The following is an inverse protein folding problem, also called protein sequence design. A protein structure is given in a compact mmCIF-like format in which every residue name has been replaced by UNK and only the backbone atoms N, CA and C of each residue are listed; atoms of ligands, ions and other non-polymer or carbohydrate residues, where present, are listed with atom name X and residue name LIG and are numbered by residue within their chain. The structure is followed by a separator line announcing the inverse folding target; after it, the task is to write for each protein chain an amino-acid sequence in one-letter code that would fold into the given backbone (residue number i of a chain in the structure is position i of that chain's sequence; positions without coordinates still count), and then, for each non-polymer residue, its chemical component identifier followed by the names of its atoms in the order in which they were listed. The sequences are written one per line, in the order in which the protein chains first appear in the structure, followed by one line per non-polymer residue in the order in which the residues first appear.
data_IF_712252916478
#
_entry.id   IF_712252916478
#
_cell.length_a   1.000
_cell.length_b   1.000
_cell.length_c   1.000
_cell.angle_alpha   90.00
_cell.angle_beta   90.00
_cell.angle_gamma   90.00
#
_symmetry.space_group_name_H-M   'P 1'
#
loop_
_entity.id
_entity.type
_entity.pdbx_description
1 polymer ?
#
# COMPACT_ATOMS: atom_id res chain seq x y z
N UNK A 1 8.42 -12.97 -2.61
CA UNK A 1 7.39 -13.09 -1.81
C UNK A 1 6.00 -12.15 -1.53
N UNK A 2 4.83 -12.52 -1.30
CA UNK A 2 3.83 -11.68 -1.26
C UNK A 2 3.88 -11.63 0.32
N UNK A 3 3.43 -10.20 1.15
CA UNK A 3 3.60 -9.99 2.25
C UNK A 3 1.81 -9.47 2.13
N UNK A 4 1.24 -8.97 1.48
CA UNK A 4 -0.20 -8.47 1.44
C UNK A 4 -0.54 -8.68 -0.17
N UNK A 5 -2.24 -8.87 0.18
CA UNK A 5 -2.96 -8.96 -0.86
C UNK A 5 -4.44 -7.97 -0.72
N UNK A 6 -5.01 -7.31 -0.92
CA UNK A 6 -5.88 -6.34 -0.74
C UNK A 6 -6.45 -5.93 -2.25
N UNK A 7 -7.61 -4.73 -1.83
CA UNK A 7 -8.35 -4.37 -2.60
C UNK A 7 -9.07 -2.65 -2.37
N UNK A 8 -8.61 -1.73 -3.22
CA UNK A 8 -9.53 -0.62 -3.29
C UNK A 8 -10.72 -0.60 -3.07
N UNK A 9 -11.40 -1.90 -3.06
CA UNK A 9 -12.26 -1.81 -2.69
C UNK A 9 -12.88 -2.26 -0.85
N UNK A 10 -11.90 -2.59 -0.57
CA UNK A 10 -12.29 -2.05 0.84
C UNK A 10 -11.69 -0.59 1.62
N UNK A 11 -11.89 0.63 0.72
CA UNK A 11 -12.07 1.75 0.93
C UNK A 11 -13.30 2.32 1.84
N UNK A 12 -13.20 2.88 2.85
CA UNK A 12 -14.57 3.45 3.33
C UNK A 12 -14.87 4.26 2.54
N UNK A 13 -13.84 5.60 1.90
CA UNK A 13 -14.68 6.59 1.51
C UNK A 13 -14.06 6.23 0.10
N UNK A 14 -15.28 7.08 -0.95
CA UNK A 14 -14.99 7.04 -2.22
C UNK A 14 -13.67 8.06 -2.73
N UNK A 15 -13.16 7.37 -3.72
CA UNK A 15 -12.41 8.86 -4.51
C UNK A 15 -12.88 10.18 -4.59
N UNK A 16 -14.45 10.11 -4.86
CA UNK A 16 -15.47 10.79 -5.24
C UNK A 16 -15.91 11.69 -3.95
N UNK A 17 -15.95 10.69 -2.89
CA UNK A 17 -15.58 11.84 -1.71
C UNK A 17 -14.94 12.46 -1.12
N UNK A 18 -13.77 11.69 -1.24
CA UNK A 18 -12.51 12.55 -1.37
C UNK A 18 -12.12 13.36 -1.69
N UNK A 19 -12.24 13.82 -2.81
CA UNK A 19 -12.64 14.69 -3.38
C UNK A 19 -13.13 15.96 -3.35
N UNK A 20 -14.80 15.94 -2.93
CA UNK A 20 -15.60 16.45 -2.45
C UNK A 20 -15.19 16.93 -1.03
N UNK A 21 -14.83 16.30 -0.63
CA UNK A 21 -14.15 16.82 1.03
C UNK A 21 -12.85 17.90 0.94
N UNK A 22 -12.44 17.25 0.01
CA UNK A 22 -10.79 18.16 0.19
C UNK A 22 -11.04 20.03 -0.75
N UNK A 23 -11.94 20.19 -1.27
CA UNK A 23 -12.30 21.32 -2.16
C UNK A 23 -13.68 21.82 -1.14
N UNK A 24 -14.24 20.92 -0.24
CA UNK A 24 -15.45 22.10 0.18
C UNK A 24 -15.10 23.03 0.94
N UNK A 25 -13.84 23.74 1.18
CA UNK A 25 -13.75 24.65 1.91
C UNK A 25 -12.97 25.80 0.85
N UNK A 26 -13.01 25.44 -0.13
CA UNK A 26 -12.54 26.49 -1.34
C UNK A 26 -10.69 26.13 -1.39
N UNK A 27 -10.23 24.77 -1.44
CA UNK A 27 -9.01 24.43 -1.30
C UNK A 27 -8.90 24.06 -3.22
N UNK A 28 -7.47 25.01 -3.35
CA UNK A 28 -7.21 24.77 -5.32
C UNK A 28 -7.10 23.14 -5.23
N UNK A 29 -7.33 23.17 -6.69
CA UNK A 29 -6.76 22.46 -7.29
C UNK A 29 -6.18 22.41 -8.79
N UNK A 30 -5.26 21.75 -9.20
CA UNK A 30 -4.72 21.97 -10.44
C UNK A 30 -4.40 21.08 -11.08
N UNK A 31 -4.36 21.04 -12.44
CA UNK A 31 -4.29 19.91 -13.45
C UNK A 31 -2.96 19.07 -12.84
N UNK A 32 -2.53 17.92 -12.69
CA UNK A 32 -1.51 17.13 -11.79
C UNK A 32 -1.55 17.08 -11.00
N UNK A 33 -2.14 17.34 -10.12
CA UNK A 33 -2.48 17.56 -8.27
C UNK A 33 -2.57 15.56 -8.10
N UNK A 34 -2.05 14.82 -7.17
CA UNK A 34 -1.70 13.80 -6.98
C UNK A 34 -2.44 13.47 -5.44
N UNK A 35 -3.73 13.32 -5.48
CA UNK A 35 -4.84 12.93 -4.52
C UNK A 35 -4.30 11.00 -3.96
N UNK A 36 -3.69 10.71 -2.57
CA UNK A 36 -3.63 9.32 -2.35
C UNK A 36 -4.99 9.31 -1.73
N UNK A 37 -5.29 7.78 -1.43
CA UNK A 37 -6.10 6.92 -1.21
C UNK A 37 -6.22 6.89 0.27
N UNK A 38 -4.90 7.21 1.16
CA UNK A 38 -4.27 6.64 2.39
C UNK A 38 -3.97 5.13 2.10
N UNK A 39 -3.50 4.10 3.50
CA UNK A 39 -2.97 2.79 3.35
C UNK A 39 -4.60 2.33 2.85
N UNK A 40 -4.72 1.36 2.52
CA UNK A 40 -5.22 0.29 2.47
C UNK A 40 -5.26 -1.02 2.71
N UNK A 41 -6.37 -1.41 4.24
CA UNK A 41 -5.87 -2.46 4.76
C UNK A 41 -7.32 -3.19 4.53
N UNK A 42 -7.30 -4.46 4.13
CA UNK A 42 -8.54 -5.40 4.06
C UNK A 42 -8.76 -6.06 5.54
N UNK A 43 -9.93 -6.61 5.22
CA UNK A 43 -10.11 -7.79 7.00
C UNK A 43 -9.42 -9.08 7.34
N UNK A 44 -8.86 -8.99 6.64
CA UNK A 44 -8.12 -10.34 6.79
C UNK A 44 -6.28 -9.86 7.02
N UNK A 45 -5.57 -10.71 8.23
CA UNK A 45 -3.90 -10.50 8.19
C UNK A 45 -3.46 -10.30 7.07
N UNK A 46 -3.85 -11.23 6.17
CA UNK A 46 -2.90 -10.71 4.98
C UNK A 46 -3.24 -9.97 4.22
N UNK A 47 -4.10 -8.96 4.33
CA UNK A 47 -5.01 -8.32 3.48
C UNK A 47 -4.18 -6.46 4.19
N UNK A 48 -3.84 -6.60 5.03
CA UNK A 48 -3.13 -5.50 5.84
C UNK A 48 -1.93 -4.69 5.13
N UNK A 49 -2.17 -3.22 5.03
CA UNK A 49 -1.65 -2.56 3.89
C UNK A 49 -0.16 -2.00 4.50
N UNK A 50 0.46 -2.30 5.95
CA UNK A 50 1.67 -1.81 6.23
C UNK A 50 2.22 -2.92 7.14
N UNK A 51 3.75 -2.64 7.02
CA UNK A 51 4.13 -3.52 8.07
C UNK A 51 4.20 -3.44 9.73
N UNK A 52 3.61 -1.89 9.63
CA UNK A 52 3.71 -1.44 11.19
C UNK A 52 2.17 -2.51 11.51
N UNK A 53 0.97 -2.57 10.81
CA UNK A 53 -0.14 -3.29 10.94
C UNK A 53 0.15 -5.33 10.90
N UNK A 54 0.86 -5.91 9.93
CA UNK A 54 1.20 -7.17 9.63
C UNK A 54 2.09 -7.70 10.72
N UNK A 55 2.88 -6.30 11.53
CA UNK A 55 3.79 -7.03 12.48
C UNK A 55 3.51 -6.41 13.94
N UNK A 56 1.97 -5.99 13.88
CA UNK A 56 1.27 -5.61 15.53
C UNK A 56 2.55 -4.49 16.42
N UNK A 57 3.01 -3.58 15.50
CA UNK A 57 3.77 -2.66 16.10
C UNK A 57 5.53 -3.36 16.27
N UNK A 58 5.62 -4.42 15.15
CA UNK A 58 7.10 -5.17 15.60
C UNK A 58 6.97 -6.40 16.31
N UNK A 59 5.89 -6.25 17.14
CA UNK A 59 5.87 -7.24 18.24
C UNK A 59 5.35 -8.93 17.98
N UNK A 60 5.22 -8.86 16.92
CA UNK A 60 4.61 -9.89 15.95
C UNK A 60 5.41 -9.75 14.30
N UNK A 61 6.53 -10.39 14.38
CA UNK A 61 7.20 -10.54 13.08
C UNK A 61 7.20 -11.35 12.12
N UNK A 62 7.10 -11.19 10.57
CA UNK A 62 7.01 -11.75 9.56
C UNK A 62 7.58 -13.08 9.32
N UNK A 63 7.44 -14.36 9.61
CA UNK A 63 8.74 -15.40 8.82
C UNK A 63 8.67 -15.55 7.53
N UNK A 64 9.92 -15.56 7.14
CA UNK A 64 10.03 -15.31 5.53
C UNK A 64 10.27 -16.62 5.42
N UNK A 65 10.38 -17.39 4.06
CA UNK A 65 10.77 -18.54 3.83
C UNK A 65 12.25 -18.52 3.92
N UNK A 66 12.56 -17.96 3.89
CA UNK A 66 14.98 -17.92 4.11
C UNK A 66 14.49 -18.22 5.46
N UNK A 67 13.66 -17.87 6.10
CA UNK A 67 14.44 -18.23 7.60
C UNK A 67 14.08 -17.09 8.62
N UNK A 68 14.60 -16.20 7.48
CA UNK A 68 14.36 -14.39 8.09
C UNK A 68 13.68 -14.08 8.99
N UNK A 69 13.61 -13.15 9.79
CA UNK A 69 12.23 -12.70 10.52
C UNK A 69 12.35 -10.91 10.36
N UNK A 70 11.14 -10.50 9.53
CA UNK A 70 10.92 -9.13 8.97
C UNK A 70 9.75 -8.31 10.13
N UNK A 71 10.52 -7.45 10.99
CA UNK A 71 9.87 -6.74 11.49
C UNK A 71 9.31 -5.36 10.81
N UNK A 72 10.23 -4.56 10.39
CA UNK A 72 10.38 -3.13 9.57
C UNK A 72 11.62 -3.86 8.61
N UNK A 73 11.35 -2.43 7.50
CA UNK A 73 12.34 -2.16 6.34
C UNK A 73 13.51 -2.42 6.74
N UNK A 74 14.58 -3.01 6.22
CA UNK A 74 16.18 -3.07 6.47
C UNK A 74 16.78 -1.93 5.53
N UNK A 75 18.17 -1.77 5.07
CA UNK A 75 18.45 -1.36 4.74
C UNK A 75 19.31 -2.76 3.35
N UNK A 76 19.05 -1.97 2.09
CA UNK A 76 19.01 -3.35 0.70
C UNK A 76 17.03 -3.85 0.98
N UNK A 77 16.61 -3.70 1.26
CA UNK A 77 15.11 -4.32 1.46
C UNK A 77 14.12 -3.79 0.14
N UNK A 78 13.83 -4.05 -0.53
CA UNK A 78 13.14 -3.66 -1.74
C UNK A 78 11.65 -3.91 -1.75
N UNK A 79 10.76 -2.96 -1.69
CA UNK A 79 9.43 -2.96 -1.59
C UNK A 79 9.09 -2.93 -3.19
N UNK A 80 7.76 -3.85 -3.35
CA UNK A 80 6.99 -3.68 -4.92
C UNK A 80 6.03 -3.76 -4.64
N UNK A 81 4.92 -2.83 -5.30
CA UNK A 81 3.62 -3.01 -5.17
C UNK A 81 3.30 -3.05 -6.79
N UNK A 82 2.24 -3.71 -6.66
CA UNK A 82 1.36 -4.36 -8.16
C UNK A 82 0.07 -4.04 -7.85
N UNK A 83 -0.94 -3.68 -8.84
CA UNK A 83 -2.24 -3.85 -8.61
C UNK A 83 -2.93 -3.58 -10.44
N UNK A 84 -3.94 -4.67 -10.25
CA UNK A 84 -4.86 -4.88 -11.90
C UNK A 84 -6.19 -4.83 -11.23
N UNK A 85 -6.74 -4.90 -12.31
CA UNK A 85 -8.25 -4.82 -12.34
C UNK A 85 -8.58 -6.04 -13.18
N UNK A 86 -9.29 -7.22 -13.36
CA UNK A 86 -9.71 -8.08 -14.03
C UNK A 86 -11.36 -8.41 -13.94
N UNK A 87 -11.77 -8.49 -15.54
CA UNK A 87 -13.25 -8.88 -15.58
C UNK A 87 -13.29 -9.85 -16.68
N UNK A 88 -14.18 -10.89 -16.45
CA UNK A 88 -14.17 -11.43 -17.75
C UNK A 88 -12.86 -12.45 -18.35
N UNK A 89 -11.94 -12.35 -17.41
CA UNK A 89 -10.66 -13.03 -18.43
C UNK A 89 -9.53 -11.92 -19.04
N UNK A 90 -10.27 -10.66 -19.05
CA UNK A 90 -9.72 -9.13 -19.95
C UNK A 90 -9.17 -8.95 -18.16
N UNK A 91 -7.62 -8.39 -18.14
CA UNK A 91 -6.97 -7.87 -16.74
C UNK A 91 -6.20 -6.92 -17.78
N UNK A 92 -6.26 -5.73 -16.77
CA UNK A 92 -5.92 -4.31 -17.07
C UNK A 92 -4.72 -3.84 -15.58
N UNK A 93 -3.77 -4.11 -16.34
CA UNK A 93 -2.41 -3.77 -14.91
C UNK A 93 -2.04 -2.72 -14.83
N UNK A 94 -1.68 -1.93 -13.51
CA UNK A 94 -0.71 -0.87 -12.97
C UNK A 94 0.63 -0.83 -13.32
N UNK A 95 1.10 -1.79 -13.83
CA UNK A 95 2.53 -2.12 -13.75
C UNK A 95 2.96 -2.55 -12.75
N UNK A 96 4.50 -2.25 -12.03
CA UNK A 96 4.74 -1.87 -10.72
C UNK A 96 5.66 -1.03 -9.94
N UNK A 97 5.51 -0.65 -8.80
CA UNK A 97 6.02 0.82 -8.57
C UNK A 97 7.41 0.16 -7.24
N UNK A 98 8.45 0.32 -7.75
CA UNK A 98 9.46 -0.48 -7.02
C UNK A 98 10.22 0.75 -6.27
N UNK A 99 10.82 0.59 -5.02
CA UNK A 99 11.86 1.34 -4.39
C UNK A 99 12.46 0.51 -3.26
N UNK A 100 13.96 0.91 -3.31
CA UNK A 100 14.40 0.16 -2.51
C UNK A 100 15.44 0.85 -1.13
N UNK A 101 15.43 0.44 0.32
CA UNK A 101 15.86 1.15 1.63
C UNK A 101 17.15 0.84 1.04
N UNK A 102 17.75 2.39 1.15
CA UNK A 102 19.22 2.54 1.16
C UNK A 102 20.16 2.97 2.32
N UNK A 103 20.80 2.94 2.88
CA UNK A 103 21.52 2.92 4.21
C UNK A 103 21.57 4.52 4.70
N UNK A 104 21.38 4.74 5.85
CA UNK A 104 21.28 6.25 6.20
C UNK A 104 22.47 6.74 5.43
N UNK A 105 22.51 8.00 5.58
CA UNK A 105 23.86 9.01 5.26
C UNK A 105 24.15 9.73 6.76
N UNK A 106 25.63 9.08 7.04
CA UNK A 106 25.75 9.69 8.18
C UNK A 106 26.13 11.47 8.47
#
# INVERSE_FOLDING_TARGET
LVLSHTSTSALYWSMAQQLAQLTAHGGPLAAGDLCASGGISGATAGALGSLLELTHGGTQPLNLPNGLQLGYLRDGDTVILRGYAEQNGLRIGLGEVRGTVLPATA
#
